data_IF_404715737215
#
_entry.id   IF_404715737215
#
_cell.length_a   1.000
_cell.length_b   1.000
_cell.length_c   1.000
_cell.angle_alpha   90.00
_cell.angle_beta   90.00
_cell.angle_gamma   90.00
#
_symmetry.space_group_name_H-M   'P 1'
#
loop_
_entity.id
_entity.type
_entity.pdbx_description
1 polymer ?
#
# COMPACT_ATOMS: atom_id res chain seq x y z
N UNK A 1 14.37 3.00 12.50
CA UNK A 1 13.50 3.67 12.27
C UNK A 1 12.26 4.33 12.89
N UNK A 2 11.95 5.14 13.18
CA UNK A 2 11.15 5.70 13.47
C UNK A 2 9.32 5.82 12.98
N UNK A 3 8.69 4.82 13.19
CA UNK A 3 7.01 5.02 13.09
C UNK A 3 6.46 5.43 13.91
N UNK A 4 5.71 6.57 13.60
CA UNK A 4 4.86 6.94 14.58
C UNK A 4 3.19 6.65 14.77
N UNK A 5 3.11 5.91 15.68
CA UNK A 5 1.77 5.42 15.79
C UNK A 5 0.69 5.97 15.63
N UNK A 6 -0.45 5.71 15.00
CA UNK A 6 -1.58 5.99 15.03
C UNK A 6 -2.68 5.74 15.95
N UNK A 7 -2.54 6.02 17.08
CA UNK A 7 -3.81 5.89 18.14
C UNK A 7 -4.51 7.27 18.77
N UNK A 8 -5.97 6.96 18.64
CA UNK A 8 -7.10 7.44 19.63
C UNK A 8 -7.19 9.16 19.21
N UNK A 9 -8.08 9.77 19.01
CA UNK A 9 -9.37 9.41 18.91
C UNK A 9 -10.02 10.92 18.18
N UNK A 10 -9.41 12.01 18.77
CA UNK A 10 -9.91 13.60 18.36
C UNK A 10 -9.25 14.65 17.64
N UNK A 11 -8.06 13.81 17.49
CA UNK A 11 -6.40 14.49 16.78
C UNK A 11 -5.95 14.00 15.86
N UNK A 12 -6.99 12.74 14.83
CA UNK A 12 -6.93 11.91 14.24
C UNK A 12 -6.52 12.72 13.08
N UNK A 13 -7.64 13.18 12.68
CA UNK A 13 -7.25 13.89 11.00
C UNK A 13 -6.59 14.47 10.89
N UNK A 14 -6.11 15.82 12.11
CA UNK A 14 -4.72 16.63 12.20
C UNK A 14 -3.52 15.81 11.81
N UNK A 15 -3.47 14.62 12.76
CA UNK A 15 -2.20 13.64 12.59
C UNK A 15 -2.20 13.07 11.70
N UNK A 16 -2.57 12.87 10.89
CA UNK A 16 -2.66 11.99 9.44
C UNK A 16 -2.49 12.32 8.63
N UNK A 17 -2.86 14.03 8.30
CA UNK A 17 -3.18 14.96 7.14
C UNK A 17 -1.67 15.31 7.79
N UNK A 18 -0.93 15.74 8.64
CA UNK A 18 0.47 15.79 8.91
C UNK A 18 1.52 14.73 8.60
N UNK A 19 1.05 13.72 8.90
CA UNK A 19 1.87 12.87 8.17
C UNK A 19 1.86 12.12 6.70
N UNK A 20 0.62 12.66 6.32
CA UNK A 20 0.49 12.43 4.20
C UNK A 20 1.46 13.44 3.82
N UNK A 21 1.01 14.47 4.50
CA UNK A 21 1.70 15.67 4.04
C UNK A 21 3.15 15.50 4.40
N UNK A 22 3.68 15.17 5.60
CA UNK A 22 5.16 15.02 5.94
C UNK A 22 6.03 13.59 4.54
N UNK A 23 4.95 13.17 4.25
CA UNK A 23 5.75 11.92 3.41
C UNK A 23 5.45 12.62 2.15
N UNK A 24 4.25 13.15 1.59
CA UNK A 24 4.40 13.82 0.01
C UNK A 24 5.39 14.76 0.17
N UNK A 25 5.96 15.45 1.08
CA UNK A 25 7.32 16.43 1.06
C UNK A 25 8.69 15.71 1.60
N UNK A 26 8.78 14.81 1.42
CA UNK A 26 10.30 13.55 1.90
C UNK A 26 10.19 13.94 3.06
N UNK A 27 9.43 14.72 4.14
CA UNK A 27 10.17 14.63 5.54
C UNK A 27 10.52 13.38 6.58
N UNK A 28 8.96 12.62 6.14
CA UNK A 28 9.91 10.94 6.60
C UNK A 28 9.45 10.29 5.60
N UNK A 29 9.98 9.39 5.18
CA UNK A 29 10.55 8.15 3.92
C UNK A 29 9.03 6.97 4.19
N UNK A 30 8.75 6.68 5.30
CA UNK A 30 8.01 5.94 5.32
C UNK A 30 6.55 6.08 6.03
N UNK A 31 5.36 5.36 5.67
CA UNK A 31 4.21 5.27 6.17
C UNK A 31 3.31 3.82 6.86
N UNK A 32 3.14 3.34 7.90
CA UNK A 32 2.75 2.44 8.36
C UNK A 32 1.20 2.82 8.42
N UNK A 33 0.47 1.58 8.11
CA UNK A 33 -1.13 1.70 8.31
C UNK A 33 -1.66 0.09 8.62
N UNK A 34 -2.14 0.19 9.38
CA UNK A 34 -2.92 -1.33 10.09
C UNK A 34 -4.01 -1.87 9.05
N UNK A 35 -4.90 -0.68 8.83
CA UNK A 35 -6.06 -0.76 8.11
C UNK A 35 -5.88 0.67 6.70
N UNK A 36 -5.04 0.10 5.67
CA UNK A 36 -4.56 1.13 4.72
C UNK A 36 -5.49 1.78 4.54
N UNK A 37 -5.35 3.10 5.04
CA UNK A 37 -5.75 4.66 4.93
C UNK A 37 -7.20 4.52 4.22
N UNK A 38 -8.39 3.92 5.03
CA UNK A 38 -9.40 3.73 4.86
C UNK A 38 -10.42 4.50 3.06
N UNK A 39 -10.87 3.78 2.76
CA UNK A 39 -12.04 3.93 1.26
C UNK A 39 -12.06 5.30 1.13
N UNK A 40 -11.27 6.12 0.41
CA UNK A 40 -11.88 7.81 0.17
C UNK A 40 -10.24 8.43 0.57
N UNK A 41 -9.34 7.68 0.57
CA UNK A 41 -7.34 8.76 1.48
C UNK A 41 -6.88 8.74 -0.16
N UNK A 42 -6.49 9.50 -0.36
CA UNK A 42 -5.33 10.00 -1.97
C UNK A 42 -4.09 9.48 -1.03
N UNK A 43 -3.34 8.52 -1.33
CA UNK A 43 -1.81 7.98 -1.02
C UNK A 43 -0.66 8.87 -1.95
N UNK A 44 0.06 9.84 -1.16
CA UNK A 44 0.41 10.34 -2.06
C UNK A 44 2.08 9.30 -2.68
N UNK A 45 2.54 9.89 -3.83
CA UNK A 45 2.92 8.94 -4.82
C UNK A 45 4.53 8.03 -3.59
N UNK A 46 4.01 6.54 -4.14
CA UNK A 46 5.22 5.76 -3.53
C UNK A 46 6.24 4.98 -4.15
N UNK A 47 6.94 4.63 -4.09
CA UNK A 47 8.00 4.02 -5.42
C UNK A 47 8.04 2.35 -4.95
N UNK A 48 7.57 2.21 -3.39
CA UNK A 48 7.71 0.84 -2.84
C UNK A 48 6.47 0.87 -1.66
N UNK A 49 6.03 -0.35 -2.21
CA UNK A 49 4.42 -1.08 -0.89
C UNK A 49 5.12 -2.24 -0.60
N UNK A 50 4.71 -1.90 1.16
CA UNK A 50 5.10 -3.61 1.50
C UNK A 50 3.68 -3.82 2.19
N UNK A 51 2.97 -4.62 1.91
CA UNK A 51 2.11 -5.33 2.27
C UNK A 51 2.16 -6.64 3.19
N UNK A 52 1.39 -6.84 4.26
CA UNK A 52 1.46 -7.34 5.39
C UNK A 52 0.32 -7.95 5.61
N UNK A 53 -0.13 -9.33 5.35
CA UNK A 53 -1.73 -10.03 5.68
C UNK A 53 -2.59 -9.19 4.91
N UNK A 54 -3.30 -10.05 5.14
CA UNK A 54 -5.08 -9.31 4.37
C UNK A 54 -5.80 -10.27 3.81
N UNK A 55 -7.29 -10.25 4.39
CA UNK A 55 -8.10 -10.93 3.58
C UNK A 55 -8.71 -10.50 2.24
N UNK A 56 -8.35 -9.45 1.79
CA UNK A 56 -8.58 -8.64 0.63
C UNK A 56 -8.88 -9.42 -0.61
N UNK A 57 -9.72 -9.55 -1.18
CA UNK A 57 -10.32 -10.65 -2.20
C UNK A 57 -9.23 -9.98 -3.17
N UNK A 58 -9.17 -10.79 -4.29
CA UNK A 58 -7.98 -10.35 -5.62
C UNK A 58 -7.97 -8.30 -5.90
N UNK A 59 -9.26 -8.72 -6.61
CA UNK A 59 -9.97 -7.74 -7.48
C UNK A 59 -9.56 -5.99 -6.55
N UNK A 60 -9.95 -6.00 -4.73
CA UNK A 60 -9.65 -4.98 -3.79
C UNK A 60 -7.80 -4.91 -3.75
N UNK A 61 -7.42 -6.11 -3.72
CA UNK A 61 -5.93 -5.61 -3.91
C UNK A 61 -5.50 -5.41 -5.04
N UNK A 62 -5.78 -5.75 -6.17
CA UNK A 62 -5.32 -5.31 -7.14
C UNK A 62 -5.58 -3.33 -7.29
N UNK A 63 -6.74 -2.93 -6.82
CA UNK A 63 -7.41 -1.50 -6.86
C UNK A 63 -6.69 -0.90 -5.61
N UNK A 64 -6.33 -2.00 -5.21
CA UNK A 64 -4.95 -0.88 -3.80
C UNK A 64 -3.99 -0.39 -3.97
N UNK A 65 -3.00 -1.61 -4.19
CA UNK A 65 -1.81 -1.63 -5.14
C UNK A 65 -1.89 -0.20 -6.24
N UNK A 66 -2.81 -0.21 -7.00
CA UNK A 66 -2.89 0.60 -8.27
C UNK A 66 -2.78 1.99 -7.35
N UNK A 67 -3.72 2.16 -6.36
CA UNK A 67 -3.90 3.54 -5.78
C UNK A 67 -2.20 3.91 -5.12
N UNK A 68 -1.90 3.30 -4.82
CA UNK A 68 -0.03 3.36 -3.82
C UNK A 68 0.75 3.31 -4.56
N UNK A 69 1.00 2.99 -5.84
CA UNK A 69 1.92 3.15 -6.70
C UNK A 69 1.37 3.59 -7.85
N UNK A 70 1.64 5.24 -8.54
CA UNK A 70 1.68 6.00 -9.34
C UNK A 70 2.84 5.39 -10.52
N UNK A 71 2.37 5.11 -11.72
CA UNK A 71 3.36 4.79 -12.17
C UNK A 71 4.27 6.17 -12.85
N UNK A 72 5.35 6.64 -12.90
CA UNK A 72 6.19 8.31 -13.64
C UNK A 72 7.12 7.57 -14.55
N UNK A 73 7.52 8.72 -15.29
CA UNK A 73 8.36 8.45 -16.09
C UNK A 73 9.75 8.19 -15.29
N UNK A 74 10.44 6.79 -15.34
CA UNK A 74 11.70 6.99 -14.96
C UNK A 74 11.74 6.07 -13.77
N UNK A 75 10.02 6.15 -12.77
CA UNK A 75 9.94 5.82 -11.79
C UNK A 75 9.63 3.82 -11.94
N UNK A 76 10.41 3.12 -10.83
CA UNK A 76 10.04 1.93 -10.86
C UNK A 76 9.08 1.60 -9.45
N UNK A 77 7.64 1.22 -9.57
CA UNK A 77 6.74 0.68 -8.71
C UNK A 77 7.23 -0.55 -8.10
N UNK A 78 7.43 -0.89 -7.14
CA UNK A 78 7.68 -2.29 -6.24
C UNK A 78 6.95 -2.29 -5.40
N UNK A 79 6.08 -3.88 -5.58
CA UNK A 79 5.14 -4.47 -4.62
C UNK A 79 6.37 -5.78 -3.73
N UNK A 80 6.15 -5.57 -2.46
CA UNK A 80 6.42 -6.72 -1.19
C UNK A 80 5.39 -7.00 -1.05
N UNK A 81 4.95 -8.26 -0.55
CA UNK A 81 4.28 -9.12 -0.14
C UNK A 81 4.98 -9.90 0.85
N UNK A 82 4.33 -9.99 2.18
CA UNK A 82 4.85 -10.96 3.17
C UNK A 82 3.80 -11.86 3.21
N UNK A 83 4.78 -13.23 2.92
CA UNK A 83 3.43 -14.58 2.80
C UNK A 83 4.39 -15.11 4.14
N UNK A 84 3.25 -16.10 4.57
CA UNK A 84 3.87 -17.10 5.73
C UNK A 84 3.80 -18.50 5.29
N UNK A 85 4.65 -18.87 5.01
CA UNK A 85 4.44 -20.19 4.20
C UNK A 85 3.80 -21.30 5.49
N UNK A 86 3.43 -22.32 4.66
CA UNK A 86 2.61 -23.29 5.18
C UNK A 86 1.08 -22.81 5.85
N UNK A 87 0.72 -21.52 5.22
CA UNK A 87 -0.10 -21.69 5.32
C UNK A 87 -1.43 -21.07 4.08
N UNK A 88 -2.73 -20.77 4.74
CA UNK A 88 -3.57 -19.98 3.36
C UNK A 88 -3.08 -19.18 2.73
N UNK A 89 -2.24 -18.18 3.16
CA UNK A 89 -1.96 -17.24 2.39
C UNK A 89 -0.96 -17.12 1.42
N UNK A 90 0.13 -18.37 0.81
CA UNK A 90 0.53 -19.05 0.16
C UNK A 90 -0.64 -19.12 -1.25
N UNK A 91 -1.78 -19.93 -1.17
CA UNK A 91 -2.65 -19.26 -2.12
C UNK A 91 -3.26 -18.41 -2.66
N UNK A 92 -3.47 -17.61 -1.74
CA UNK A 92 -4.15 -15.98 -1.54
C UNK A 92 -3.07 -15.48 -2.39
N UNK A 93 -2.09 -15.22 -2.02
CA UNK A 93 -0.79 -14.32 -2.52
C UNK A 93 -0.62 -14.88 -4.42
N UNK A 94 -0.63 -15.88 -4.66
CA UNK A 94 -0.70 -17.11 -5.69
C UNK A 94 -1.86 -16.20 -6.89
N UNK A 95 -2.95 -15.62 -6.08
CA UNK A 95 -3.98 -15.45 -7.16
C UNK A 95 -3.84 -13.76 -7.02
N UNK A 96 -3.53 -13.22 -5.83
CA UNK A 96 -3.16 -11.46 -5.92
C UNK A 96 -2.53 -11.16 -7.20
N UNK A 97 -1.30 -12.08 -7.21
CA UNK A 97 -0.40 -11.48 -8.06
C UNK A 97 -0.65 -12.02 -9.48
N UNK A 98 -1.15 -13.52 -9.62
CA UNK A 98 -2.17 -13.39 -11.22
C UNK A 98 -2.97 -11.79 -11.43
N UNK A 99 -3.52 -11.21 -10.86
CA UNK A 99 -4.84 -10.11 -10.89
C UNK A 99 -3.59 -8.85 -11.00
N UNK A 100 -2.78 -8.80 -10.59
CA UNK A 100 -1.61 -7.79 -11.44
C UNK A 100 -0.78 -8.11 -12.17
N UNK A 101 -0.30 -9.20 -12.49
CA UNK A 101 0.29 -9.43 -13.88
C UNK A 101 -0.54 -9.14 -15.01
N UNK A 102 -1.76 -9.33 -15.03
CA UNK A 102 -2.68 -9.65 -15.88
C UNK A 102 -3.14 -7.89 -16.24
N UNK A 103 -2.90 -7.10 -15.16
CA UNK A 103 -2.81 -5.48 -15.86
C UNK A 103 -1.58 -5.15 -16.35
N UNK A 104 -0.43 -5.81 -16.34
CA UNK A 104 0.79 -5.09 -16.98
C UNK A 104 0.93 -5.87 -18.55
N UNK A 105 -0.30 -6.90 -18.76
CA UNK A 105 -0.55 -6.50 -20.34
C UNK A 105 -1.36 -5.88 -20.85
N UNK A 106 -2.11 -4.67 -19.97
CA UNK A 106 -3.07 -4.20 -20.35
C UNK A 106 -2.54 -3.17 -20.52
N UNK A 107 -1.38 -2.85 -20.25
CA UNK A 107 -0.69 -0.81 -20.77
C UNK A 107 0.24 -1.29 -21.13
N UNK A 108 0.78 -2.24 -21.86
CA UNK A 108 1.52 -2.11 -23.19
C UNK A 108 0.52 -2.28 -24.74
#
# INVERSE_FOLDING_TARGET
>A
MRCDPCSNGTDRLGRREKALHAFRHGRIRTLVSARVLNEGLDVPDADVAVVVGGALGEREHVQRVGRLLRPGEGKRAIVYELVTRDTIEVGQAYRRRQGLVARRSAQL
#
